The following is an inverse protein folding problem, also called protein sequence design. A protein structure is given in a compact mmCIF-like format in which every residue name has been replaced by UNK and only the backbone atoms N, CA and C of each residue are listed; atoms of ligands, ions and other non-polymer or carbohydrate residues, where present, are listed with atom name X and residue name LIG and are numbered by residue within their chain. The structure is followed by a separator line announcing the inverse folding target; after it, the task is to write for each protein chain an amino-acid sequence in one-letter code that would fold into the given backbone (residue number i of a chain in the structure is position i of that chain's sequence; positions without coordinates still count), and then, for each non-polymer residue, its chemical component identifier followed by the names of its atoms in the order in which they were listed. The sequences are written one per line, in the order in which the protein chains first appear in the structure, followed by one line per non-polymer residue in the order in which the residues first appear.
data_IF_243844398302
#
_entry.id   IF_243844398302
#
_cell.length_a   1.000
_cell.length_b   1.000
_cell.length_c   1.000
_cell.angle_alpha   90.00
_cell.angle_beta   90.00
_cell.angle_gamma   90.00
#
_symmetry.space_group_name_H-M   'P 1'
#
loop_
_entity.id
_entity.type
_entity.pdbx_description
1 polymer ?
#
# COMPACT_ATOMS: atom_id res chain seq x y z
N UNK A 1 -19.68 50.79 -13.54
CA UNK A 1 -18.70 49.77 -13.95
C UNK A 1 -19.35 48.04 -13.80
N UNK A 2 -20.10 47.96 -12.80
CA UNK A 2 -20.53 46.77 -12.25
C UNK A 2 -21.90 46.47 -13.00
N UNK A 3 -22.66 47.87 -13.13
CA UNK A 3 -23.88 47.35 -13.84
C UNK A 3 -24.07 47.10 -15.63
N UNK A 4 -22.62 48.02 -16.20
CA UNK A 4 -22.41 47.29 -17.04
C UNK A 4 -21.82 46.49 -17.72
N UNK A 5 -21.39 45.02 -16.91
CA UNK A 5 -20.76 43.94 -17.17
C UNK A 5 -22.07 43.02 -17.22
N UNK A 6 -23.39 43.20 -16.41
CA UNK A 6 -24.47 42.50 -16.14
C UNK A 6 -25.33 42.47 -17.39
N UNK A 7 -25.33 43.76 -18.16
CA UNK A 7 -26.07 43.81 -19.28
C UNK A 7 -25.35 43.11 -20.80
N UNK A 8 -24.19 42.96 -20.55
CA UNK A 8 -23.13 42.52 -21.77
C UNK A 8 -23.76 40.72 -22.09
N UNK A 9 -23.87 40.84 -23.24
CA UNK A 9 -23.79 38.89 -24.15
C UNK A 9 -23.00 38.08 -23.45
N UNK A 10 -23.01 37.03 -23.39
CA UNK A 10 -21.97 36.01 -22.97
C UNK A 10 -20.56 35.95 -24.47
N UNK A 11 -20.73 36.51 -25.34
CA UNK A 11 -20.37 36.16 -26.58
C UNK A 11 -19.10 37.67 -26.73
N UNK A 12 -19.83 39.15 -26.49
CA UNK A 12 -18.84 39.99 -25.78
C UNK A 12 -18.25 39.86 -24.54
N UNK A 13 -18.67 39.51 -23.60
CA UNK A 13 -17.78 39.29 -22.85
C UNK A 13 -16.65 37.94 -22.83
N UNK A 14 -16.66 37.35 -23.43
CA UNK A 14 -15.66 36.28 -24.54
C UNK A 14 -14.96 36.74 -25.57
N UNK A 15 -15.55 37.80 -26.11
CA UNK A 15 -14.84 38.64 -27.00
C UNK A 15 -14.75 37.91 -28.74
N UNK A 16 -15.59 37.43 -28.47
CA UNK A 16 -16.40 36.05 -29.53
C UNK A 16 -15.43 34.95 -29.74
N UNK A 17 -15.20 34.69 -28.31
CA UNK A 17 -14.36 32.99 -27.84
C UNK A 17 -15.98 31.88 -28.15
N UNK A 18 -15.19 30.93 -28.52
CA UNK A 18 -15.97 29.75 -28.16
C UNK A 18 -16.07 29.39 -26.18
N UNK A 19 -17.00 30.09 -25.56
CA UNK A 19 -16.12 29.38 -23.96
C UNK A 19 -16.80 27.75 -24.07
N UNK A 20 -17.87 27.13 -24.41
CA UNK A 20 -17.90 25.86 -24.39
C UNK A 20 -16.59 24.81 -24.76
N UNK A 21 -16.06 25.64 -26.09
CA UNK A 21 -14.76 24.81 -26.34
C UNK A 21 -14.00 25.29 -25.46
N UNK A 22 -13.70 26.04 -24.94
CA UNK A 22 -12.74 26.49 -23.80
C UNK A 22 -12.94 25.26 -22.64
N UNK A 23 -14.53 25.46 -22.24
CA UNK A 23 -14.58 24.36 -21.24
C UNK A 23 -14.44 23.03 -21.47
N UNK A 24 -14.41 22.38 -22.80
CA UNK A 24 -14.40 21.18 -23.03
C UNK A 24 -12.87 20.61 -22.80
N UNK A 25 -12.30 21.63 -23.42
CA UNK A 25 -10.59 21.88 -23.50
C UNK A 25 -9.98 21.42 -21.76
N UNK A 26 -10.53 22.13 -20.94
CA UNK A 26 -10.09 22.13 -19.48
C UNK A 26 -10.70 20.70 -19.14
N UNK A 27 -11.65 20.31 -19.07
CA UNK A 27 -12.26 18.95 -18.51
C UNK A 27 -11.50 17.91 -19.16
N UNK A 28 -11.06 18.17 -20.61
CA UNK A 28 -10.32 17.10 -20.90
C UNK A 28 -8.81 16.65 -20.75
N UNK A 29 -8.25 18.02 -20.36
CA UNK A 29 -6.73 18.36 -19.66
C UNK A 29 -6.77 17.73 -18.48
N UNK A 30 -7.94 18.38 -17.42
CA UNK A 30 -8.20 17.40 -15.75
C UNK A 30 -8.18 16.13 -15.98
N UNK A 31 -9.13 15.34 -16.98
CA UNK A 31 -9.24 14.28 -16.72
C UNK A 31 -7.89 13.23 -17.19
N UNK A 32 -6.99 13.90 -18.39
CA UNK A 32 -6.06 13.37 -18.52
C UNK A 32 -5.34 13.25 -17.20
N UNK A 33 -4.87 14.78 -16.17
CA UNK A 33 -3.67 14.89 -15.59
C UNK A 33 -4.20 13.85 -14.19
N UNK A 34 -5.71 13.73 -13.97
CA UNK A 34 -5.95 12.72 -12.91
C UNK A 34 -5.93 11.20 -13.26
N UNK A 35 -5.68 10.92 -14.58
CA UNK A 35 -5.26 9.15 -14.50
C UNK A 35 -4.50 9.44 -14.80
N UNK A 36 -3.06 10.37 -15.27
CA UNK A 36 -1.82 10.20 -14.88
C UNK A 36 -1.29 10.77 -13.14
N UNK A 37 -1.86 10.79 -12.99
CA UNK A 37 -2.13 11.15 -10.92
C UNK A 37 -2.24 9.20 -10.50
N UNK A 38 -3.09 9.14 -11.08
CA UNK A 38 -4.02 7.56 -10.48
C UNK A 38 -2.72 6.67 -11.07
N UNK A 39 -2.56 6.59 -11.86
CA UNK A 39 -0.96 5.77 -12.64
C UNK A 39 -0.23 5.48 -11.61
N UNK A 40 0.48 7.10 -11.41
CA UNK A 40 2.14 7.17 -10.38
C UNK A 40 1.68 6.92 -9.50
N UNK A 41 0.49 7.15 -9.03
CA UNK A 41 0.33 6.26 -7.35
C UNK A 41 0.09 4.53 -7.76
N UNK A 42 -0.62 4.34 -8.53
CA UNK A 42 -0.52 3.38 -8.65
C UNK A 42 1.25 2.33 -8.71
N UNK A 43 1.71 2.78 -9.20
CA UNK A 43 3.24 2.70 -9.56
C UNK A 43 3.73 2.19 -8.15
N UNK A 44 4.17 3.50 -7.86
CA UNK A 44 4.43 3.90 -6.23
C UNK A 44 3.83 3.13 -5.15
N UNK A 45 2.75 2.86 -5.19
CA UNK A 45 2.02 1.47 -4.36
C UNK A 45 2.69 0.18 -4.72
N UNK A 46 2.73 -0.25 -5.88
CA UNK A 46 3.22 -1.22 -6.20
C UNK A 46 4.55 -1.74 -6.01
N UNK A 47 5.43 -1.00 -6.02
CA UNK A 47 6.76 -0.58 -5.60
C UNK A 47 6.82 -0.09 -4.17
N UNK A 48 6.49 0.06 -4.03
CA UNK A 48 6.20 -0.39 -2.24
C UNK A 48 6.12 -1.62 -1.63
N UNK A 49 4.97 -2.63 -2.31
CA UNK A 49 4.36 -3.70 -1.85
C UNK A 49 5.97 -4.68 -2.34
N UNK A 50 6.57 -4.31 -3.53
CA UNK A 50 7.46 -5.22 -3.91
C UNK A 50 8.91 -4.85 -2.61
N UNK A 51 9.04 -3.93 -2.65
CA UNK A 51 10.28 -3.11 -1.70
C UNK A 51 10.37 -4.36 -0.39
N UNK A 52 8.88 -4.25 0.19
CA UNK A 52 8.42 -4.58 1.40
C UNK A 52 8.56 -6.27 1.07
N UNK A 53 8.02 -7.04 0.05
CA UNK A 53 8.34 -7.96 -0.24
C UNK A 53 9.88 -8.69 -0.46
N UNK A 54 10.78 -7.71 -0.52
CA UNK A 54 12.17 -7.77 -0.99
C UNK A 54 13.00 -7.78 0.01
N UNK A 55 12.09 -7.10 1.37
CA UNK A 55 12.61 -7.11 2.84
C UNK A 55 11.78 -8.87 3.10
N UNK A 56 11.93 -9.64 2.34
CA UNK A 56 11.48 -11.04 2.91
C UNK A 56 12.84 -11.44 4.24
N UNK A 57 12.55 -11.46 5.12
CA UNK A 57 13.54 -12.12 6.27
C UNK A 57 13.68 -13.64 5.93
N UNK A 58 15.00 -13.44 5.44
CA UNK A 58 15.86 -14.79 4.91
C UNK A 58 16.27 -15.39 6.50
N UNK A 59 15.60 -16.59 6.55
CA UNK A 59 15.95 -17.67 7.85
C UNK A 59 17.27 -17.94 8.00
N UNK A 60 18.37 -17.34 8.85
CA UNK A 60 19.57 -18.55 8.62
C UNK A 60 19.43 -19.31 8.00
N UNK A 61 20.19 -19.95 7.49
CA UNK A 61 20.43 -21.20 7.05
C UNK A 61 20.65 -22.36 7.82
N UNK A 62 21.42 -21.92 9.04
CA UNK A 62 21.32 -22.88 10.14
C UNK A 62 20.13 -23.39 11.31
N UNK A 63 19.23 -22.43 10.87
CA UNK A 63 17.99 -22.83 11.64
C UNK A 63 17.52 -23.97 10.87
N UNK A 64 17.25 -25.00 11.94
CA UNK A 64 16.70 -26.65 11.57
C UNK A 64 14.98 -26.58 11.35
N UNK A 65 14.77 -27.27 10.43
CA UNK A 65 13.63 -27.18 9.88
C UNK A 65 13.00 -27.55 11.39
N UNK A 66 12.86 -28.72 12.15
CA UNK A 66 12.28 -28.91 12.93
C UNK A 66 12.20 -27.88 14.47
N UNK A 67 13.45 -26.72 14.77
CA UNK A 67 13.13 -25.66 15.70
C UNK A 67 12.28 -25.10 14.53
N UNK A 68 12.10 -24.79 13.89
CA UNK A 68 11.05 -24.17 13.13
C UNK A 68 9.70 -24.55 13.34
N UNK A 69 9.08 -25.37 12.88
CA UNK A 69 8.37 -26.30 13.10
C UNK A 69 7.68 -26.36 14.30
N UNK A 70 8.39 -26.12 15.61
CA UNK A 70 8.74 -26.69 16.63
C UNK A 70 7.91 -25.12 17.21
N UNK A 71 8.95 -24.16 16.75
CA UNK A 71 8.31 -22.74 16.96
C UNK A 71 7.07 -22.01 16.73
N UNK A 72 6.63 -22.67 15.45
CA UNK A 72 5.43 -21.95 14.51
C UNK A 72 4.30 -22.61 15.22
N UNK A 73 4.57 -24.45 15.77
CA UNK A 73 3.55 -24.64 16.86
C UNK A 73 3.32 -24.20 17.94
N UNK A 74 3.66 -23.41 18.70
CA UNK A 74 3.95 -22.75 19.69
C UNK A 74 3.67 -21.45 19.74
N UNK A 75 3.70 -20.95 18.56
CA UNK A 75 2.98 -19.64 18.75
C UNK A 75 1.64 -19.95 17.86
N UNK A 76 1.40 -21.11 17.49
CA UNK A 76 0.04 -21.11 17.21
C UNK A 76 -1.24 -21.16 18.26
N UNK A 77 -0.59 -21.65 19.76
CA UNK A 77 -1.59 -21.86 20.81
C UNK A 77 -0.91 -20.48 21.50
N UNK A 78 -0.36 -19.69 21.05
CA UNK A 78 -0.03 -18.33 21.91
C UNK A 78 -1.17 -17.41 21.44
N UNK A 79 -1.88 -16.78 22.42
CA UNK A 79 -3.30 -15.48 22.29
C UNK A 79 -2.68 -14.49 21.33
N UNK A 80 -1.05 -14.33 21.40
CA UNK A 80 -0.82 -12.66 20.92
C UNK A 80 -0.74 -12.84 19.32
N UNK A 81 -0.84 -14.06 18.72
CA UNK A 81 -1.05 -14.90 17.26
C UNK A 81 -2.32 -15.24 16.79
N UNK A 82 -2.50 -14.55 15.61
CA UNK A 82 -3.59 -15.63 14.99
C UNK A 82 -3.47 -16.14 14.00
N UNK A 83 -2.95 -17.05 14.11
CA UNK A 83 -2.34 -18.39 13.00
C UNK A 83 -3.51 -19.29 12.32
N UNK A 84 -3.39 -19.19 10.89
CA UNK A 84 -4.59 -20.19 10.08
C UNK A 84 -4.16 -21.17 9.59
N UNK A 85 -2.43 -21.36 10.13
CA UNK A 85 -2.44 -22.82 9.08
C UNK A 85 -2.61 -24.05 9.42
N UNK A 86 -3.53 -24.76 9.43
CA UNK A 86 -3.98 -26.05 9.73
C UNK A 86 -2.86 -27.32 9.67
N UNK A 87 -2.25 -27.15 9.02
CA UNK A 87 -1.36 -28.19 8.34
C UNK A 87 0.27 -27.79 8.27
N UNK A 88 0.85 -27.81 9.14
CA UNK A 88 1.88 -27.24 8.62
C UNK A 88 2.52 -28.37 8.22
N UNK A 89 2.40 -29.50 8.12
CA UNK A 89 3.71 -30.84 7.70
C UNK A 89 2.92 -31.15 6.15
N UNK A 90 2.22 -30.30 5.73
CA UNK A 90 1.61 -30.07 4.19
C UNK A 90 2.92 -28.99 3.54
N UNK A 91 2.89 -27.88 4.39
CA UNK A 91 3.52 -26.58 3.67
C UNK A 91 4.79 -27.00 3.53
N UNK A 92 5.36 -26.36 2.52
CA UNK A 92 7.09 -26.38 1.69
C UNK A 92 7.83 -25.97 2.90
N UNK A 93 9.25 -26.35 3.31
CA UNK A 93 10.40 -25.91 3.46
C UNK A 93 10.10 -24.27 3.63
N UNK A 94 10.12 -23.61 2.17
CA UNK A 94 9.92 -22.57 1.99
C UNK A 94 9.26 -21.36 2.78
N UNK A 95 7.54 -21.98 2.93
CA UNK A 95 6.48 -21.40 3.34
C UNK A 95 6.50 -21.54 5.13
N UNK A 96 7.48 -22.58 5.74
CA UNK A 96 7.43 -22.63 7.22
C UNK A 96 8.82 -21.55 7.22
N UNK A 97 9.64 -21.61 6.99
CA UNK A 97 10.84 -20.20 6.94
C UNK A 97 10.10 -18.71 6.94
N UNK A 98 9.67 -18.95 5.80
CA UNK A 98 8.46 -17.08 5.64
C UNK A 98 7.67 -17.30 7.17
N UNK A 99 6.83 -17.98 7.11
CA UNK A 99 6.14 -18.16 8.71
C UNK A 99 7.12 -17.77 9.97
N UNK A 100 8.01 -18.46 9.77
CA UNK A 100 9.00 -18.57 11.34
C UNK A 100 9.49 -16.66 11.12
N UNK A 101 10.01 -16.32 9.98
CA UNK A 101 10.54 -14.92 9.72
C UNK A 101 9.73 -14.01 10.29
N UNK A 102 8.35 -13.86 9.91
CA UNK A 102 7.58 -12.97 10.41
C UNK A 102 7.19 -13.01 11.49
N UNK A 103 7.15 -14.33 12.08
CA UNK A 103 6.67 -14.13 13.67
C UNK A 103 7.70 -13.88 14.28
N UNK A 104 8.83 -13.83 14.41
CA UNK A 104 10.22 -13.35 14.68
C UNK A 104 10.28 -11.67 14.79
N UNK A 105 9.77 -11.07 13.60
CA UNK A 105 9.68 -10.17 13.40
C UNK A 105 8.40 -8.88 14.03
N UNK A 106 7.36 -9.97 14.57
CA UNK A 106 6.35 -9.34 14.96
C UNK A 106 6.63 -9.29 16.40
N UNK A 107 6.97 -10.28 16.92
CA UNK A 107 8.09 -10.49 18.41
C UNK A 107 8.84 -9.06 18.56
N UNK A 108 9.61 -8.79 17.66
CA UNK A 108 10.65 -7.55 17.79
C UNK A 108 10.16 -6.21 17.45
N UNK A 109 8.74 -5.71 17.07
CA UNK A 109 7.94 -5.33 16.63
C UNK A 109 7.18 -4.78 17.89
N UNK A 110 6.83 -5.71 18.50
CA UNK A 110 5.80 -5.84 20.10
C UNK A 110 7.35 -5.27 20.84
N UNK A 111 8.19 -6.02 20.93
CA UNK A 111 9.39 -5.73 22.12
C UNK A 111 9.95 -3.95 22.31
N UNK A 112 9.68 -3.85 20.55
CA UNK A 112 10.15 -2.11 20.35
C UNK A 112 9.11 -1.13 20.92
N UNK A 113 8.03 -1.63 20.84
CA UNK A 113 6.81 -0.69 21.65
C UNK A 113 6.59 -0.40 22.39
N UNK A 114 7.15 -1.13 23.73
CA UNK A 114 7.15 -1.27 24.87
C UNK A 114 8.24 0.11 25.51
N UNK A 115 9.46 0.48 24.99
CA UNK A 115 10.44 1.07 25.03
C UNK A 115 10.14 3.00 24.99
N UNK A 116 9.43 3.26 24.18
CA UNK A 116 8.39 4.47 23.85
C UNK A 116 7.66 5.51 25.02
N UNK A 117 7.30 4.58 25.78
CA UNK A 117 6.67 4.85 27.50
C UNK A 117 7.44 5.33 28.50
N UNK A 118 8.66 5.80 28.69
CA UNK A 118 9.14 6.20 30.01
C UNK A 118 9.95 7.94 29.81
#
# INVERSE_FOLDING_TARGET
MERELLDMSDEDILEGRNGDAAKANGLRLLKAAKAAAGKQRLAAAKEAVASARSGVLSVPPEVKLDDIKAYIRNASNDGRYTLAARSLDEMTESDLRRIYAQLKRLESTLDSSEDDGQ
#
